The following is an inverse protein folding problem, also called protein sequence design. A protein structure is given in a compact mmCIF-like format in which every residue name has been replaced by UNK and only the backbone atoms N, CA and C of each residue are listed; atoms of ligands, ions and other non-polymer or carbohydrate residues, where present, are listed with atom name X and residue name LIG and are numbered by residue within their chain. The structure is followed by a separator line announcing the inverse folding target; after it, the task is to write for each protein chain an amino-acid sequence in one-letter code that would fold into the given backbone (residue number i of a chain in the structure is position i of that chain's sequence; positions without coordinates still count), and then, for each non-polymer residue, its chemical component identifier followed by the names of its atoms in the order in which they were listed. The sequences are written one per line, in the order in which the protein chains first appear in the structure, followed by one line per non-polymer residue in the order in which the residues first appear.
data_IF_721556305213
#
_entry.id   IF_721556305213
#
_cell.length_a   1.000
_cell.length_b   1.000
_cell.length_c   1.000
_cell.angle_alpha   90.00
_cell.angle_beta   90.00
_cell.angle_gamma   90.00
#
_symmetry.space_group_name_H-M   'P 1'
#
loop_
_entity.id
_entity.type
_entity.pdbx_description
1 polymer ?
#
# COMPACT_ATOMS: atom_id res chain seq x y z
N UNK A 1 -59.90 14.82 2.16
CA UNK A 1 -59.10 14.32 0.81
C UNK A 1 -57.79 13.61 1.81
N UNK A 2 -58.57 12.24 2.27
CA UNK A 2 -57.77 11.88 3.46
C UNK A 2 -56.72 10.63 2.58
N UNK A 3 -55.77 10.45 2.87
CA UNK A 3 -55.05 9.06 2.65
C UNK A 3 -54.15 8.97 4.19
N UNK A 4 -55.29 8.32 4.89
CA UNK A 4 -55.11 7.56 6.17
C UNK A 4 -54.16 6.24 5.33
N UNK A 5 -53.12 5.95 5.64
CA UNK A 5 -52.68 4.77 5.75
C UNK A 5 -51.47 4.11 6.64
N UNK A 6 -52.46 3.69 8.00
CA UNK A 6 -51.91 2.63 8.92
C UNK A 6 -51.07 1.51 8.58
N UNK A 7 -50.03 1.31 8.44
CA UNK A 7 -49.28 -0.08 8.43
C UNK A 7 -49.13 -0.18 9.83
N UNK A 8 -49.35 -1.69 10.04
CA UNK A 8 -49.53 -2.12 11.35
C UNK A 8 -48.22 -2.76 11.35
N UNK A 9 -48.12 -2.60 12.48
CA UNK A 9 -46.89 -3.69 13.82
C UNK A 9 -47.27 -5.00 13.10
N UNK A 10 -46.09 -6.17 12.95
CA UNK A 10 -46.29 -7.32 13.38
C UNK A 10 -45.13 -7.77 14.08
N UNK A 11 -45.20 -8.20 15.13
CA UNK A 11 -44.08 -8.26 16.23
C UNK A 11 -43.49 -10.00 15.75
N UNK A 12 -42.81 -10.12 15.10
CA UNK A 12 -42.44 -11.68 15.35
C UNK A 12 -40.79 -11.76 15.57
N UNK A 13 -40.95 -12.10 17.42
CA UNK A 13 -39.85 -12.64 18.05
C UNK A 13 -39.69 -14.36 17.55
N UNK A 14 -38.45 -14.58 16.66
CA UNK A 14 -38.06 -15.68 16.14
C UNK A 14 -36.86 -16.10 17.73
N UNK A 15 -37.24 -17.28 18.22
CA UNK A 15 -35.66 -17.35 19.23
C UNK A 15 -34.58 -18.27 18.33
N UNK A 16 -33.92 -17.69 19.06
CA UNK A 16 -32.49 -18.31 18.94
C UNK A 16 -32.22 -20.12 19.32
N UNK A 17 -31.94 -20.73 17.70
CA UNK A 17 -31.72 -22.02 17.82
C UNK A 17 -30.17 -21.81 17.18
N UNK A 18 -28.91 -21.54 18.57
CA UNK A 18 -27.84 -21.86 18.04
C UNK A 18 -27.32 -22.93 17.43
N UNK A 19 -27.03 -23.56 16.03
CA UNK A 19 -26.66 -24.76 15.22
C UNK A 19 -25.13 -24.29 15.68
N UNK A 20 -24.61 -24.73 16.78
CA UNK A 20 -23.63 -24.98 17.13
C UNK A 20 -22.97 -26.30 16.23
N UNK A 21 -22.88 -25.99 14.92
CA UNK A 21 -21.89 -27.04 14.03
C UNK A 21 -20.61 -27.14 14.44
N UNK A 22 -20.54 -28.60 15.18
CA UNK A 22 -19.34 -28.73 15.21
C UNK A 22 -18.65 -28.87 13.99
N UNK A 23 -17.54 -28.20 13.55
CA UNK A 23 -16.59 -28.60 12.46
C UNK A 23 -15.47 -29.14 13.09
N UNK A 24 -15.68 -30.36 12.84
CA UNK A 24 -14.29 -31.79 12.69
C UNK A 24 -13.55 -30.55 12.30
N UNK A 25 -12.31 -30.46 12.48
CA UNK A 25 -11.56 -30.01 12.21
C UNK A 25 -10.62 -31.18 11.70
N UNK A 26 -10.32 -31.71 10.62
CA UNK A 26 -9.12 -32.41 10.20
C UNK A 26 -7.78 -32.84 11.20
N UNK A 27 -7.59 -33.30 11.92
CA UNK A 27 -5.89 -33.70 12.49
C UNK A 27 -5.11 -33.64 10.88
N UNK A 28 -4.63 -32.63 10.55
CA UNK A 28 -3.32 -32.68 9.74
C UNK A 28 -2.07 -33.28 10.67
N UNK A 29 -1.47 -34.55 10.54
CA UNK A 29 -0.76 -35.14 10.54
C UNK A 29 0.62 -34.31 9.95
N UNK A 30 1.19 -33.43 10.36
CA UNK A 30 2.54 -33.25 9.91
C UNK A 30 3.20 -33.66 9.96
N UNK A 31 3.18 -34.96 8.79
CA UNK A 31 4.86 -35.93 8.83
C UNK A 31 5.80 -35.21 8.08
N UNK A 32 7.01 -34.77 9.23
CA UNK A 32 8.34 -34.68 8.40
C UNK A 32 9.12 -35.45 8.01
N UNK A 33 9.37 -34.29 6.50
CA UNK A 33 10.37 -35.20 5.80
C UNK A 33 11.87 -34.81 6.33
N UNK A 34 12.73 -34.87 6.56
CA UNK A 34 13.84 -34.30 7.27
C UNK A 34 14.79 -34.63 6.10
N UNK A 35 15.80 -33.83 5.67
CA UNK A 35 17.54 -33.84 5.28
C UNK A 35 17.63 -34.12 4.15
N UNK A 36 18.25 -33.79 3.25
CA UNK A 36 19.19 -34.11 2.43
C UNK A 36 20.25 -33.09 2.08
N UNK A 37 21.23 -32.48 2.64
CA UNK A 37 22.38 -31.85 2.17
C UNK A 37 23.31 -32.42 0.83
N UNK A 38 23.43 -31.60 0.43
CA UNK A 38 24.45 -31.99 -0.97
C UNK A 38 25.35 -31.17 -1.47
N UNK A 39 26.65 -31.08 -0.64
CA UNK A 39 27.55 -30.10 -0.75
C UNK A 39 28.47 -30.95 -1.85
N UNK A 40 28.88 -30.04 -3.38
CA UNK A 40 29.80 -29.87 -4.14
C UNK A 40 30.27 -27.93 -3.99
N UNK A 41 31.12 -27.18 -4.06
CA UNK A 41 32.68 -27.98 -3.88
C UNK A 41 33.38 -27.22 -5.50
N UNK A 42 33.50 -26.59 -5.78
CA UNK A 42 34.28 -25.97 -7.02
C UNK A 42 34.45 -24.91 -7.27
N UNK A 43 35.98 -24.44 -6.96
CA UNK A 43 36.66 -23.20 -6.91
C UNK A 43 37.02 -22.50 -8.11
N UNK A 44 37.19 -21.08 -7.68
CA UNK A 44 37.48 -20.03 -8.11
C UNK A 44 38.56 -20.13 -9.35
N UNK A 45 38.81 -19.36 -10.66
CA UNK A 45 39.53 -18.13 -11.15
C UNK A 45 39.11 -17.57 -12.17
N UNK A 46 39.68 -16.41 -12.17
CA UNK A 46 39.98 -15.39 -13.62
C UNK A 46 38.66 -14.88 -14.07
N UNK A 47 38.77 -12.88 -13.59
CA UNK A 47 40.04 -11.85 -14.16
C UNK A 47 40.41 -12.28 -15.66
N UNK A 48 39.57 -11.29 -16.42
CA UNK A 48 40.01 -10.46 -17.60
C UNK A 48 39.05 -9.63 -17.96
N UNK A 49 39.79 -8.36 -18.72
CA UNK A 49 39.29 -7.61 -19.25
C UNK A 49 38.85 -7.53 -20.44
N UNK A 50 37.76 -7.15 -20.83
CA UNK A 50 37.54 -6.65 -22.24
C UNK A 50 37.09 -5.40 -22.43
N UNK A 51 37.42 -4.46 -22.42
CA UNK A 51 37.29 -2.89 -23.13
C UNK A 51 36.87 -3.41 -24.35
N UNK A 52 35.63 -2.79 -24.64
CA UNK A 52 35.30 -2.69 -26.28
C UNK A 52 34.84 -0.88 -26.18
N UNK A 53 35.35 -0.15 -26.61
CA UNK A 53 36.02 1.38 -27.25
C UNK A 53 34.81 1.11 -28.31
N UNK A 54 33.72 2.09 -27.84
CA UNK A 54 32.84 2.83 -29.19
C UNK A 54 32.38 3.94 -28.47
N UNK A 55 33.37 5.14 -28.48
CA UNK A 55 33.64 6.73 -28.34
C UNK A 55 32.82 7.10 -30.22
N UNK A 56 31.26 7.33 -29.82
CA UNK A 56 31.22 8.59 -30.88
C UNK A 56 30.06 9.52 -30.10
N UNK A 57 31.03 10.65 -30.36
CA UNK A 57 30.25 11.95 -29.65
C UNK A 57 29.32 12.71 -30.58
N UNK A 58 28.33 12.80 -29.72
CA UNK A 58 27.47 14.13 -30.55
C UNK A 58 27.53 14.99 -29.09
N UNK A 59 28.25 16.33 -29.12
CA UNK A 59 27.99 17.61 -28.37
C UNK A 59 26.82 17.87 -28.74
N UNK A 60 26.08 18.36 -27.91
CA UNK A 60 25.15 19.38 -28.35
C UNK A 60 24.61 19.86 -27.15
N UNK A 61 25.01 21.50 -26.64
CA UNK A 61 25.17 22.03 -25.27
C UNK A 61 24.09 22.44 -25.24
N UNK A 62 23.87 23.08 -23.71
CA UNK A 62 23.45 24.03 -22.94
C UNK A 62 21.77 23.93 -22.21
N UNK A 63 21.91 24.14 -20.62
CA UNK A 63 20.97 24.86 -20.01
C UNK A 63 19.57 23.55 -19.43
N UNK A 64 19.95 23.41 -18.26
CA UNK A 64 20.53 23.65 -17.06
C UNK A 64 20.91 23.03 -15.97
N UNK A 65 22.21 22.93 -15.40
CA UNK A 65 22.05 22.93 -13.46
C UNK A 65 21.23 23.83 -13.08
N UNK A 66 19.91 23.67 -12.56
CA UNK A 66 19.86 24.39 -11.67
C UNK A 66 20.63 24.33 -10.33
N UNK A 67 21.58 25.01 -10.18
CA UNK A 67 22.25 25.57 -9.54
C UNK A 67 21.39 26.02 -7.90
N UNK A 68 21.52 24.80 -7.33
CA UNK A 68 20.82 25.32 -6.00
C UNK A 68 20.70 26.83 -5.55
N UNK A 69 19.53 27.21 -5.60
CA UNK A 69 18.93 28.62 -5.28
C UNK A 69 19.81 28.40 -3.72
N UNK A 70 20.25 29.57 -3.53
CA UNK A 70 20.96 29.81 -1.96
C UNK A 70 19.20 30.58 -1.26
N UNK A 71 18.52 30.13 -0.87
CA UNK A 71 17.87 30.62 -0.18
C UNK A 71 16.18 30.00 0.04
N UNK A 72 15.84 28.45 -0.41
CA UNK A 72 14.62 28.15 -0.35
C UNK A 72 15.12 26.38 0.27
N UNK A 73 15.83 26.44 0.60
CA UNK A 73 16.28 24.95 1.53
C UNK A 73 15.76 25.25 3.35
N UNK A 74 15.39 26.06 3.50
CA UNK A 74 15.01 27.02 4.93
C UNK A 74 13.71 26.53 5.21
N UNK A 75 12.98 26.11 4.86
CA UNK A 75 11.51 26.59 4.88
C UNK A 75 11.39 25.09 4.98
N UNK A 76 11.69 23.93 4.73
CA UNK A 76 11.28 22.49 4.89
C UNK A 76 11.59 22.38 6.17
N UNK A 77 11.82 23.21 7.39
CA UNK A 77 12.03 22.20 8.75
C UNK A 77 11.18 23.53 9.43
N UNK A 78 10.07 24.19 9.14
CA UNK A 78 9.47 25.10 10.28
C UNK A 78 8.47 24.22 10.71
N UNK A 79 8.76 23.84 12.13
CA UNK A 79 7.76 22.96 12.91
C UNK A 79 6.03 23.60 13.27
N UNK A 80 5.69 23.18 11.95
CA UNK A 80 3.88 23.42 12.11
C UNK A 80 3.35 23.60 11.05
N UNK A 81 4.60 23.30 9.38
CA UNK A 81 4.33 23.21 8.31
C UNK A 81 4.11 21.61 7.69
N UNK A 82 4.75 21.02 8.07
CA UNK A 82 4.30 19.72 7.98
C UNK A 82 3.35 18.72 8.11
N UNK A 83 2.54 19.65 9.57
CA UNK A 83 1.31 19.12 9.99
C UNK A 83 0.24 19.46 8.80
N UNK A 84 0.40 20.50 8.39
CA UNK A 84 -0.70 21.08 7.30
C UNK A 84 -0.55 20.28 5.96
N UNK A 85 1.00 20.22 5.31
CA UNK A 85 1.15 18.97 4.21
C UNK A 85 0.14 17.95 4.41
N UNK A 86 0.51 17.14 5.57
CA UNK A 86 0.03 15.59 5.92
C UNK A 86 -1.06 15.49 5.84
N UNK A 87 -2.01 16.46 6.10
CA UNK A 87 -3.69 16.18 6.35
C UNK A 87 -4.18 16.61 5.16
N UNK A 88 -3.66 17.42 4.22
CA UNK A 88 -4.07 17.99 2.71
C UNK A 88 -4.11 16.27 1.71
N UNK A 89 -3.12 15.53 1.94
CA UNK A 89 -2.59 14.23 1.41
C UNK A 89 -3.78 13.45 1.92
N UNK A 90 -3.53 13.12 3.21
CA UNK A 90 -4.77 11.94 3.30
C UNK A 90 -6.66 12.56 3.14
N UNK A 91 -6.58 13.77 3.03
CA UNK A 91 -8.34 14.37 2.81
C UNK A 91 -8.12 14.06 1.19
N UNK A 92 -6.81 13.99 -0.09
CA UNK A 92 -7.14 13.57 -1.10
C UNK A 92 -7.15 12.43 -1.19
N UNK A 93 -6.30 11.74 -0.63
CA UNK A 93 -6.44 10.09 -0.67
C UNK A 93 -7.77 9.82 -0.54
N UNK A 94 -8.65 9.97 0.67
CA UNK A 94 -10.02 9.65 1.14
C UNK A 94 -10.78 9.59 0.05
N UNK A 95 -10.79 11.03 -0.33
CA UNK A 95 -12.07 11.69 -2.11
C UNK A 95 -11.48 10.68 -2.71
N UNK A 96 -10.41 10.53 -3.35
CA UNK A 96 -9.97 9.19 -4.34
C UNK A 96 -10.39 7.80 -4.35
N UNK A 97 -10.34 7.63 -2.97
CA UNK A 97 -10.87 6.33 -2.11
C UNK A 97 -12.51 6.44 -2.48
N UNK A 98 -12.77 7.34 -1.79
CA UNK A 98 -14.63 7.70 -2.25
C UNK A 98 -15.03 7.39 -3.68
N UNK A 99 -14.61 8.18 -4.53
CA UNK A 99 -14.94 8.34 -6.26
C UNK A 99 -14.24 6.47 -6.52
N UNK A 100 -13.34 6.13 -6.21
CA UNK A 100 -12.94 5.11 -6.79
C UNK A 100 -14.43 3.64 -6.10
N UNK A 101 -14.83 3.93 -4.78
CA UNK A 101 -15.75 3.01 -4.58
C UNK A 101 -16.97 2.78 -5.10
N UNK A 102 -17.81 3.95 -5.53
CA UNK A 102 -18.55 4.44 -6.86
C UNK A 102 -18.23 3.96 -7.95
N UNK A 103 -16.81 3.89 -8.58
CA UNK A 103 -16.71 3.75 -9.47
C UNK A 103 -17.23 2.27 -10.60
N UNK A 104 -17.35 2.13 -11.57
CA UNK A 104 -17.91 0.97 -12.10
C UNK A 104 -16.81 0.28 -12.65
N UNK A 105 -16.74 -0.96 -13.04
CA UNK A 105 -15.66 -1.94 -13.09
C UNK A 105 -14.41 -1.25 -13.95
N UNK A 106 -14.85 -0.71 -15.11
CA UNK A 106 -14.25 -0.28 -15.80
C UNK A 106 -13.28 1.00 -15.85
N UNK A 107 -14.22 1.97 -15.14
CA UNK A 107 -13.68 3.07 -14.43
C UNK A 107 -12.33 2.63 -13.17
N UNK A 108 -12.57 1.91 -13.11
CA UNK A 108 -11.29 1.09 -11.94
C UNK A 108 -9.80 0.54 -12.51
N UNK A 109 -10.25 -0.01 -13.88
CA UNK A 109 -9.22 -0.24 -14.91
C UNK A 109 -8.79 0.78 -14.96
N UNK A 110 -9.56 1.86 -15.70
CA UNK A 110 -8.65 2.68 -15.84
C UNK A 110 -7.81 3.31 -15.08
N UNK A 111 -8.05 3.45 -13.76
CA UNK A 111 -7.65 4.32 -12.50
C UNK A 111 -6.68 3.51 -12.20
N UNK A 112 -6.39 2.14 -12.32
CA UNK A 112 -5.54 1.48 -12.15
C UNK A 112 -4.30 2.23 -11.55
N UNK A 113 -3.09 2.37 -13.28
CA UNK A 113 -1.93 3.18 -13.07
C UNK A 113 -1.73 4.01 -12.51
N UNK A 114 -2.73 4.97 -12.50
CA UNK A 114 -2.38 6.30 -11.70
C UNK A 114 -3.04 5.61 -10.01
N UNK A 115 -3.65 4.99 -9.63
CA UNK A 115 -3.74 4.41 -8.44
C UNK A 115 -2.44 4.02 -7.90
N UNK A 116 -2.07 2.85 -8.51
CA UNK A 116 -0.77 2.26 -7.96
C UNK A 116 0.42 3.40 -7.89
N UNK A 117 0.34 4.41 -8.62
CA UNK A 117 1.39 5.44 -8.53
C UNK A 117 1.80 6.33 -7.37
N UNK A 118 -0.26 6.57 -7.13
CA UNK A 118 -0.33 7.41 -6.01
C UNK A 118 0.14 6.59 -4.15
N UNK A 119 -0.70 4.97 -4.61
CA UNK A 119 -0.19 4.42 -3.28
C UNK A 119 1.56 4.12 -2.89
N UNK A 120 2.26 4.20 -4.24
CA UNK A 120 3.55 3.93 -4.20
C UNK A 120 4.45 5.61 -4.03
N UNK A 121 3.78 6.22 -3.94
CA UNK A 121 4.20 7.75 -3.88
C UNK A 121 4.52 7.52 -2.33
N UNK A 122 2.98 7.59 -1.74
CA UNK A 122 2.41 7.54 -0.32
C UNK A 122 3.25 6.59 0.62
N UNK A 123 3.79 5.42 -0.11
CA UNK A 123 5.00 4.48 0.82
C UNK A 123 5.78 5.10 1.26
N UNK A 124 6.62 5.48 -0.13
CA UNK A 124 7.78 5.96 -0.19
C UNK A 124 7.73 7.72 0.75
N UNK A 125 6.78 8.12 0.85
CA UNK A 125 7.08 9.55 1.77
C UNK A 125 6.72 8.84 3.14
N UNK A 126 6.02 8.24 3.34
CA UNK A 126 5.67 7.78 4.60
C UNK A 126 7.21 7.06 5.39
N UNK A 127 8.12 5.92 5.29
CA UNK A 127 8.88 6.06 5.16
C UNK A 127 9.73 6.47 5.21
N UNK A 128 10.20 7.75 4.14
CA UNK A 128 10.68 8.68 4.25
C UNK A 128 10.87 9.49 5.28
N UNK A 129 9.82 10.34 6.12
CA UNK A 129 9.34 10.72 7.18
C UNK A 129 9.69 9.71 8.58
N UNK A 130 8.80 8.74 8.26
CA UNK A 130 10.14 7.82 9.51
C UNK A 130 11.49 7.66 9.39
N UNK A 131 12.18 7.50 8.34
CA UNK A 131 13.84 7.21 8.02
C UNK A 131 14.10 8.90 8.84
N UNK A 132 13.54 9.69 8.29
CA UNK A 132 13.86 11.34 8.92
C UNK A 132 13.80 11.58 10.11
N UNK A 133 12.98 10.99 11.26
CA UNK A 133 12.78 10.50 12.56
C UNK A 133 13.77 9.50 13.19
N UNK A 134 14.33 9.24 12.73
CA UNK A 134 15.01 7.82 13.32
C UNK A 134 13.98 6.85 13.23
N UNK A 135 13.55 6.14 13.30
CA UNK A 135 11.81 5.79 13.51
C UNK A 135 12.45 4.44 12.43
N UNK A 136 12.43 2.99 13.51
CA UNK A 136 12.62 2.34 12.55
C UNK A 136 11.14 1.46 12.40
N UNK A 137 11.23 1.33 11.18
CA UNK A 137 10.17 -0.37 10.74
C UNK A 137 10.01 -1.17 11.14
N UNK A 138 9.02 -1.52 12.27
CA UNK A 138 8.72 -2.71 12.89
C UNK A 138 8.12 -3.77 11.80
N UNK A 139 8.14 -5.13 12.43
CA UNK A 139 7.63 -6.62 11.20
C UNK A 139 6.41 -6.11 11.26
N UNK A 140 5.07 -5.08 11.81
CA UNK A 140 3.82 -5.04 11.51
C UNK A 140 3.69 -4.26 10.52
N UNK A 141 4.74 -3.19 10.35
CA UNK A 141 4.37 -2.45 9.50
C UNK A 141 5.28 -2.37 8.25
N UNK A 142 6.06 -3.40 8.13
CA UNK A 142 6.43 -3.92 7.16
C UNK A 142 6.02 -5.03 6.31
N UNK A 143 5.05 -5.92 6.89
CA UNK A 143 4.36 -6.76 6.51
C UNK A 143 2.79 -6.28 5.96
N UNK A 144 2.59 -4.75 6.60
CA UNK A 144 1.39 -4.08 6.09
C UNK A 144 1.54 -3.69 4.93
N UNK A 145 3.01 -3.27 4.02
CA UNK A 145 3.56 -2.37 3.04
C UNK A 145 3.67 -3.51 2.02
N UNK A 146 3.83 -4.90 2.18
CA UNK A 146 4.25 -5.68 1.73
C UNK A 146 3.17 -6.36 0.99
N UNK A 147 1.83 -6.40 2.26
CA UNK A 147 0.54 -6.79 1.56
C UNK A 147 -0.29 -6.00 0.59
N UNK A 148 0.37 -4.41 0.82
CA UNK A 148 -0.44 -3.28 0.00
C UNK A 148 0.14 -3.69 -1.50
N UNK A 149 1.87 -4.04 -1.38
CA UNK A 149 2.59 -3.97 -2.90
C UNK A 149 2.28 -5.25 -3.22
N UNK A 150 1.97 -6.50 -2.81
CA UNK A 150 1.30 -7.58 -3.90
C UNK A 150 -0.12 -7.35 -4.01
N UNK A 151 -1.09 -6.42 -3.33
CA UNK A 151 -2.29 -6.25 -4.28
C UNK A 151 -2.41 -5.22 -5.30
N UNK A 152 -0.97 -4.42 -5.57
CA UNK A 152 -0.98 -3.42 -6.57
C UNK A 152 0.05 -4.45 -7.71
N UNK A 153 0.33 -5.09 -7.78
CA UNK A 153 1.04 -6.05 -8.34
C UNK A 153 -0.34 -6.52 -9.09
N UNK A 154 -1.02 -7.40 -8.04
CA UNK A 154 -1.95 -8.33 -8.57
C UNK A 154 -3.23 -7.58 -9.90
N UNK A 155 -3.46 -6.73 -8.92
CA UNK A 155 -4.50 -5.98 -9.81
C UNK A 155 -5.05 -5.86 -11.00
N UNK A 156 -3.77 -5.28 -11.97
CA UNK A 156 -3.89 -5.80 -13.26
C UNK A 156 -4.24 -6.57 -13.95
N UNK A 157 -4.37 -8.23 -13.33
CA UNK A 157 -4.12 -8.72 -13.81
C UNK A 157 -5.76 -9.78 -13.49
N UNK A 158 -6.38 -9.12 -12.45
CA UNK A 158 -7.61 -9.60 -12.24
C UNK A 158 -8.67 -8.96 -13.57
N UNK A 159 -9.58 -10.35 -13.51
CA UNK A 159 -11.13 -9.10 -14.37
C UNK A 159 -11.66 -8.16 -13.53
N UNK A 160 -12.18 -7.36 -14.25
CA UNK A 160 -12.91 -6.18 -14.11
C UNK A 160 -14.34 -6.57 -12.59
N UNK A 161 -14.69 -7.59 -12.79
CA UNK A 161 -15.77 -8.43 -11.24
C UNK A 161 -14.64 -8.83 -10.14
N UNK A 162 -13.50 -9.46 -10.35
CA UNK A 162 -12.35 -9.75 -9.26
C UNK A 162 -11.97 -8.32 -8.68
N UNK A 163 -11.59 -7.49 -9.57
CA UNK A 163 -11.03 -6.46 -9.12
C UNK A 163 -12.06 -5.81 -8.24
N UNK A 164 -13.32 -5.88 -8.79
CA UNK A 164 -14.14 -5.06 -7.44
C UNK A 164 -14.27 -6.13 -6.51
N UNK A 165 -14.38 -7.15 -6.11
CA UNK A 165 -14.50 -7.83 -5.17
C UNK A 165 -13.04 -7.93 -4.22
N UNK A 166 -12.12 -7.19 -4.87
CA UNK A 166 -10.57 -7.47 -4.44
C UNK A 166 -10.36 -5.80 -3.75
N UNK A 167 -10.92 -4.65 -3.80
CA UNK A 167 -10.40 -3.61 -3.87
C UNK A 167 -11.00 -3.30 -2.29
N UNK A 168 -12.60 -3.64 -1.96
CA UNK A 168 -12.50 -3.44 0.01
C UNK A 168 -11.71 -3.79 0.70
N UNK A 169 -11.22 -5.39 0.52
CA UNK A 169 -9.45 -5.76 0.91
C UNK A 169 -8.10 -4.57 1.31
N UNK A 170 -8.37 -4.49 -0.05
CA UNK A 170 -7.08 -3.34 -0.82
C UNK A 170 -7.31 -2.14 0.21
N UNK A 171 -7.99 -1.19 0.21
CA UNK A 171 -8.46 -0.56 0.60
C UNK A 171 -8.89 -0.35 2.04
N UNK A 172 -8.95 -1.23 2.93
CA UNK A 172 -8.74 -1.36 4.14
C UNK A 172 -7.61 -2.08 4.82
N UNK A 173 -6.57 -2.54 3.68
CA UNK A 173 -5.08 -2.35 4.14
C UNK A 173 -4.28 -0.66 4.00
N UNK A 174 -4.88 0.02 3.06
CA UNK A 174 -4.50 1.40 2.80
C UNK A 174 -5.13 1.96 4.39
N UNK A 175 -5.96 1.99 4.19
CA UNK A 175 -6.72 2.90 5.69
C UNK A 175 -5.60 2.17 7.38
N UNK A 176 -5.43 1.33 7.34
CA UNK A 176 -4.54 0.18 8.79
C UNK A 176 -3.02 0.87 8.11
N UNK A 177 -2.65 1.07 7.01
CA UNK A 177 -1.22 1.29 6.89
C UNK A 177 -0.81 2.76 7.13
N UNK A 178 -2.04 3.60 6.87
CA UNK A 178 -2.42 5.17 6.95
C UNK A 178 -2.42 5.44 8.70
N UNK A 179 -3.09 4.90 8.80
CA UNK A 179 -3.61 4.99 10.50
C UNK A 179 -2.04 4.45 11.74
N UNK A 180 -1.70 3.61 10.67
CA UNK A 180 -0.64 3.14 11.71
C UNK A 180 0.61 4.10 11.96
N UNK A 181 0.76 4.34 10.57
CA UNK A 181 1.68 5.67 10.39
C UNK A 181 1.56 6.58 11.29
N UNK A 182 0.16 7.31 11.20
CA UNK A 182 -0.19 8.61 12.30
C UNK A 182 -0.16 8.01 13.64
N UNK A 183 -0.17 6.74 14.19
CA UNK A 183 0.06 6.27 15.57
C UNK A 183 1.33 6.42 15.97
N UNK A 184 2.34 5.74 15.02
CA UNK A 184 3.61 6.19 15.12
C UNK A 184 4.14 7.61 15.15
N UNK A 185 3.33 8.72 14.36
CA UNK A 185 3.80 9.92 14.48
C UNK A 185 3.45 10.45 15.72
N UNK A 186 2.57 10.24 16.37
CA UNK A 186 1.75 10.83 17.75
C UNK A 186 2.52 10.03 18.87
N UNK A 187 2.96 9.02 18.77
CA UNK A 187 3.94 8.81 19.87
C UNK A 187 5.48 8.95 20.21
N UNK A 188 5.56 9.83 19.14
CA UNK A 188 7.25 10.69 19.03
C UNK A 188 6.47 12.30 19.48
N UNK A 189 4.90 12.75 19.47
CA UNK A 189 5.47 13.78 20.21
C UNK A 189 4.86 13.67 21.44
N UNK A 190 4.57 13.02 21.85
CA UNK A 190 4.53 12.94 23.43
C UNK A 190 5.70 12.98 24.27
#
# INVERSE_FOLDING_TARGET
MDHDTTISHDGRTAPLRSRLRRIRLPRVVIAGAALAAAACGGERSGAERAQSDSSRAAAGASGGRMDSMPGMGGMANMPGMGQMMSGRMMAEMDAHMRALRGAGPDSLRRSLPAHRQMVANMISQMNREMGEMNMAADAAWTALIDSVRADLTRMPELSAGELARAMPDHHGRVERLVRAHGDMMRSMSR
#
